data_IF_894200901001
#
_entry.id   IF_894200901001
#
_cell.length_a   1.000
_cell.length_b   1.000
_cell.length_c   1.000
_cell.angle_alpha   90.00
_cell.angle_beta   90.00
_cell.angle_gamma   90.00
#
_symmetry.space_group_name_H-M   'P 1'
#
loop_
_entity.id
_entity.type
_entity.pdbx_description
1 polymer ?
#
# COMPACT_ATOMS: atom_id res chain seq x y z
N UNK A 1 76.57 -38.86 -31.19
CA UNK A 1 74.84 -38.95 -31.04
C UNK A 1 74.37 -39.55 -29.31
N UNK A 2 74.10 -38.49 -28.65
CA UNK A 2 73.08 -38.55 -27.49
C UNK A 2 72.35 -37.33 -27.30
N UNK A 3 70.98 -37.99 -26.88
CA UNK A 3 69.86 -37.41 -27.05
C UNK A 3 69.45 -36.99 -25.90
N UNK A 4 68.85 -35.32 -25.58
CA UNK A 4 68.84 -34.59 -24.00
C UNK A 4 67.10 -34.95 -24.30
N UNK A 5 66.24 -35.07 -23.13
CA UNK A 5 65.08 -35.73 -23.11
C UNK A 5 64.36 -34.12 -22.50
N UNK A 6 63.12 -33.88 -23.11
CA UNK A 6 62.05 -32.51 -22.87
C UNK A 6 61.39 -33.54 -21.23
N UNK A 7 61.49 -32.78 -20.23
CA UNK A 7 60.51 -32.50 -19.48
C UNK A 7 59.67 -31.72 -19.71
N UNK A 8 58.31 -32.01 -19.84
CA UNK A 8 57.19 -31.45 -19.80
C UNK A 8 56.63 -31.07 -17.79
N UNK A 9 56.54 -29.72 -17.33
CA UNK A 9 55.99 -29.61 -16.40
C UNK A 9 54.61 -29.57 -16.58
N UNK A 10 54.02 -30.49 -15.33
CA UNK A 10 52.29 -30.04 -14.95
C UNK A 10 52.02 -29.32 -14.16
N UNK A 11 51.75 -28.03 -14.59
CA UNK A 11 51.14 -27.49 -13.17
C UNK A 11 49.59 -28.20 -12.66
N UNK A 12 50.09 -28.31 -11.79
CA UNK A 12 48.68 -28.73 -10.92
C UNK A 12 47.77 -27.58 -10.37
N UNK A 13 45.96 -27.35 -10.80
CA UNK A 13 45.44 -26.45 -10.47
C UNK A 13 45.53 -26.53 -8.96
N UNK A 14 45.51 -25.54 -8.23
CA UNK A 14 45.37 -25.37 -6.65
C UNK A 14 43.81 -25.22 -6.10
N UNK A 15 43.26 -26.51 -5.17
CA UNK A 15 42.30 -26.55 -4.76
C UNK A 15 41.72 -25.21 -4.08
N UNK A 16 42.57 -24.49 -3.88
CA UNK A 16 41.35 -23.34 -3.13
C UNK A 16 40.73 -22.05 -4.03
N UNK A 17 40.90 -22.30 -5.54
CA UNK A 17 39.91 -21.46 -6.32
C UNK A 17 38.26 -22.11 -6.04
N UNK A 18 37.59 -23.40 -5.97
CA UNK A 18 36.57 -23.53 -5.75
C UNK A 18 35.47 -22.50 -4.83
N UNK A 19 36.35 -23.00 -3.65
CA UNK A 19 35.19 -22.14 -2.37
C UNK A 19 35.18 -20.82 -2.70
N UNK A 20 35.87 -19.93 -3.19
CA UNK A 20 35.71 -18.37 -3.69
C UNK A 20 34.64 -18.48 -3.98
N UNK A 21 34.76 -19.38 -5.61
CA UNK A 21 33.13 -18.88 -6.46
C UNK A 21 32.21 -19.38 -5.82
N UNK A 22 32.10 -20.36 -5.30
CA UNK A 22 30.96 -21.00 -4.22
C UNK A 22 30.23 -19.97 -3.75
N UNK A 23 31.13 -18.92 -2.90
CA UNK A 23 30.50 -17.93 -1.97
C UNK A 23 29.84 -16.88 -2.69
N UNK A 24 30.64 -16.44 -3.69
CA UNK A 24 30.08 -15.31 -4.70
C UNK A 24 28.60 -15.32 -5.30
N UNK A 25 28.34 -17.14 -5.86
CA UNK A 25 27.08 -17.47 -6.37
C UNK A 25 25.95 -17.37 -5.40
N UNK A 26 26.05 -17.68 -4.18
CA UNK A 26 25.05 -17.51 -3.13
C UNK A 26 24.15 -15.90 -2.70
N UNK A 27 25.16 -14.92 -2.97
CA UNK A 27 24.82 -13.67 -2.99
C UNK A 27 23.91 -13.16 -4.13
N UNK A 28 23.84 -13.61 -5.26
CA UNK A 28 23.09 -13.53 -6.53
C UNK A 28 21.60 -13.99 -6.44
N UNK A 29 21.02 -14.66 -6.11
CA UNK A 29 19.75 -15.62 -5.83
C UNK A 29 18.47 -15.12 -5.08
N UNK A 30 18.55 -13.93 -4.83
CA UNK A 30 17.65 -12.82 -3.90
C UNK A 30 17.60 -11.39 -4.65
N UNK A 31 17.94 -11.40 -5.62
CA UNK A 31 16.93 -9.98 -6.39
C UNK A 31 15.82 -9.84 -6.10
N UNK A 32 14.69 -9.93 -5.36
CA UNK A 32 13.64 -10.31 -5.06
C UNK A 32 13.37 -8.60 -5.81
N UNK A 33 12.69 -8.47 -6.80
CA UNK A 33 12.41 -7.50 -7.57
C UNK A 33 11.70 -6.78 -6.48
N UNK A 34 12.05 -5.15 -5.87
CA UNK A 34 11.09 -4.46 -4.62
C UNK A 34 10.20 -3.94 -6.11
N UNK A 35 8.72 -4.66 -5.88
CA UNK A 35 7.78 -4.29 -6.43
C UNK A 35 7.57 -2.58 -6.47
N UNK A 36 7.85 -1.69 -7.09
CA UNK A 36 7.53 -0.45 -6.99
C UNK A 36 6.75 -0.30 -7.39
N UNK A 37 5.54 0.03 -6.37
CA UNK A 37 4.05 0.38 -6.07
C UNK A 37 3.60 1.60 -7.12
N UNK A 38 4.59 2.31 -8.03
CA UNK A 38 3.71 3.30 -9.24
C UNK A 38 4.20 2.12 -10.06
N UNK A 39 3.57 1.70 -10.75
CA UNK A 39 3.87 0.53 -11.61
C UNK A 39 3.14 0.85 -13.16
N UNK A 40 3.94 0.61 -13.92
CA UNK A 40 3.53 0.86 -15.32
C UNK A 40 2.84 0.26 -16.09
N UNK A 41 1.60 0.19 -16.64
CA UNK A 41 0.78 -0.23 -17.77
C UNK A 41 0.73 -0.32 -18.92
N UNK A 42 0.05 -0.75 -19.73
CA UNK A 42 0.29 -0.98 -21.08
C UNK A 42 -0.67 0.24 -21.68
N UNK A 43 -0.81 1.09 -22.74
CA UNK A 43 -1.67 2.14 -23.10
C UNK A 43 -3.09 1.70 -23.49
N UNK A 44 -4.36 2.06 -23.15
CA UNK A 44 -5.48 1.64 -23.46
C UNK A 44 -6.60 2.22 -23.36
N UNK A 45 -8.23 1.92 -23.77
CA UNK A 45 -9.24 3.49 -23.82
C UNK A 45 -8.80 3.40 -22.24
N UNK A 46 -9.63 5.12 -22.43
CA UNK A 46 -9.57 6.09 -21.24
C UNK A 46 -10.29 4.95 -20.31
N UNK A 47 -9.66 4.97 -18.99
CA UNK A 47 -10.13 4.28 -17.76
C UNK A 47 -9.72 5.06 -16.63
N UNK A 48 -10.35 4.83 -15.32
CA UNK A 48 -9.93 5.16 -14.19
C UNK A 48 -10.50 3.47 -13.45
N UNK A 49 -9.57 3.17 -12.53
CA UNK A 49 -9.97 2.10 -12.11
C UNK A 49 -9.63 2.46 -10.17
N UNK A 50 -10.03 2.19 -9.06
CA UNK A 50 -10.15 1.99 -8.12
C UNK A 50 -10.70 0.80 -7.05
N UNK A 51 -10.02 0.39 -5.69
CA UNK A 51 -10.15 -0.32 -5.01
C UNK A 51 -9.61 0.19 -3.42
N UNK A 52 -10.56 -0.18 -2.44
CA UNK A 52 -10.75 0.16 -0.96
C UNK A 52 -10.37 -0.66 -0.10
N UNK A 53 -9.49 -1.66 0.27
CA UNK A 53 -9.65 -2.99 0.68
C UNK A 53 -9.53 -4.09 0.15
N UNK A 54 -10.79 -5.00 0.01
CA UNK A 54 -11.46 -6.06 -0.71
C UNK A 54 -11.76 -5.70 -2.09
N UNK A 55 -11.56 -5.92 -3.47
CA UNK A 55 -12.11 -5.66 -4.48
C UNK A 55 -11.43 -6.81 -5.60
N UNK A 56 -11.69 -6.92 -6.53
CA UNK A 56 -11.50 -7.25 -8.46
C UNK A 56 -10.48 -6.34 -8.97
N UNK A 57 -9.75 -6.74 -9.22
CA UNK A 57 -8.74 -5.55 -10.35
C UNK A 57 -9.66 -5.73 -11.11
N UNK A 58 -9.64 -3.93 -12.23
CA UNK A 58 -10.27 -3.24 -12.87
C UNK A 58 -11.97 -3.77 -13.66
N UNK A 59 -12.09 -4.08 -12.35
CA UNK A 59 -14.14 -4.35 -11.67
C UNK A 59 -14.52 -3.53 -11.47
N UNK A 60 -15.99 -3.12 -10.88
CA UNK A 60 -16.54 -2.87 -9.96
C UNK A 60 -16.66 -3.35 -8.74
N UNK A 61 -16.00 -2.34 -7.83
CA UNK A 61 -15.83 -3.24 -6.24
C UNK A 61 -17.27 -1.84 -5.42
N UNK A 62 -17.82 -2.92 -5.36
CA UNK A 62 -19.06 -2.86 -3.80
C UNK A 62 -19.01 -3.27 -2.67
N UNK A 63 -17.53 -3.42 -2.33
CA UNK A 63 -17.08 -3.74 -1.00
C UNK A 63 -17.11 -2.59 -0.46
N UNK A 64 -17.25 -2.12 1.02
CA UNK A 64 -17.70 -1.25 2.00
C UNK A 64 -16.66 -1.88 3.23
N UNK A 65 -15.39 -1.69 2.95
CA UNK A 65 -14.47 -1.89 4.21
C UNK A 65 -15.12 -1.47 5.73
N UNK A 66 -15.11 -1.44 6.48
CA UNK A 66 -15.09 -1.12 7.87
C UNK A 66 -13.45 -0.90 8.80
N UNK A 67 -13.90 0.14 9.49
CA UNK A 67 -12.59 0.15 10.31
C UNK A 67 -12.99 1.07 11.82
N UNK A 68 -12.50 0.11 12.77
CA UNK A 68 -13.03 0.36 13.97
C UNK A 68 -11.80 -0.06 15.14
N UNK A 69 -12.06 0.62 16.30
CA UNK A 69 -11.41 0.69 17.68
C UNK A 69 -12.58 0.33 18.82
N UNK A 70 -12.33 -0.75 19.66
CA UNK A 70 -13.23 -0.95 20.64
C UNK A 70 -12.52 -0.79 21.91
N UNK A 71 -12.56 0.62 22.63
CA UNK A 71 -12.29 0.88 23.90
C UNK A 71 -12.78 0.27 24.41
N UNK A 72 -12.26 -0.23 25.92
CA UNK A 72 -12.47 -0.23 27.34
C UNK A 72 -12.56 1.02 28.26
N UNK A 73 -13.39 1.16 28.95
CA UNK A 73 -12.97 1.99 29.82
C UNK A 73 -12.12 2.49 30.49
N UNK A 74 -10.85 1.85 30.74
CA UNK A 74 -9.46 2.48 30.90
C UNK A 74 -8.80 2.86 30.05
N UNK A 75 -8.97 2.85 29.00
CA UNK A 75 -8.01 3.17 27.60
C UNK A 75 -8.95 4.52 26.99
N UNK A 76 -10.42 4.63 27.42
CA UNK A 76 -11.45 5.91 27.13
C UNK A 76 -11.11 6.76 28.00
N UNK A 77 -10.73 6.54 29.47
CA UNK A 77 -10.15 7.54 30.38
C UNK A 77 -8.72 7.85 30.35
N UNK A 78 -7.60 6.73 29.69
CA UNK A 78 -6.49 7.08 29.66
C UNK A 78 -5.94 7.91 28.67
N UNK A 79 -6.87 8.30 27.59
CA UNK A 79 -5.92 9.74 26.72
C UNK A 79 -5.11 9.22 25.95
N UNK A 80 -5.12 7.67 25.44
CA UNK A 80 -4.15 7.15 24.58
C UNK A 80 -4.66 7.48 22.89
N UNK A 81 -3.61 7.59 21.70
CA UNK A 81 -4.30 7.03 20.14
C UNK A 81 -4.61 5.05 20.52
N UNK A 82 -5.34 4.64 20.01
CA UNK A 82 -5.86 3.51 19.86
C UNK A 82 -5.41 3.06 18.41
N UNK A 83 -4.72 2.26 17.82
CA UNK A 83 -5.15 1.11 17.13
C UNK A 83 -6.35 0.88 16.23
N UNK A 84 -6.65 1.22 15.02
CA UNK A 84 -8.28 0.63 14.43
C UNK A 84 -7.85 -0.96 13.56
N UNK A 85 -8.65 -1.68 14.04
CA UNK A 85 -8.73 -2.83 12.96
C UNK A 85 -9.40 -2.71 11.90
N UNK A 86 -9.48 -3.77 11.08
CA UNK A 86 -10.92 -3.62 9.93
C UNK A 86 -10.96 -5.13 9.51
N UNK A 87 -12.73 -5.20 8.35
CA UNK A 87 -12.59 -6.04 8.08
C UNK A 87 -12.01 -6.56 6.66
N UNK A 88 -10.82 -5.81 6.12
CA UNK A 88 -10.13 -6.10 4.90
C UNK A 88 -9.40 -7.48 5.01
N UNK A 89 -9.76 -8.59 4.44
CA UNK A 89 -8.95 -9.47 4.06
C UNK A 89 -7.73 -9.58 2.88
N UNK A 90 -8.24 -7.96 1.98
CA UNK A 90 -6.98 -7.85 0.99
C UNK A 90 -5.63 -7.60 1.12
N UNK A 91 -4.70 -8.78 1.14
CA UNK A 91 -3.45 -9.11 1.57
C UNK A 91 -2.31 -8.80 0.60
N UNK A 92 -2.76 -9.07 -0.73
CA UNK A 92 -2.08 -8.98 -2.01
C UNK A 92 -2.46 -7.59 -3.05
N UNK A 93 -1.95 -7.27 -3.91
CA UNK A 93 -2.11 -6.53 -4.91
C UNK A 93 -3.19 -7.23 -5.92
N UNK A 94 -4.02 -6.38 -6.44
CA UNK A 94 -5.05 -6.91 -7.44
C UNK A 94 -3.93 -7.06 -8.47
N UNK A 95 -3.41 -6.12 -9.19
CA UNK A 95 -2.50 -6.03 -10.42
C UNK A 95 -1.55 -7.50 -10.30
N UNK A 96 -0.69 -7.65 -9.66
CA UNK A 96 0.06 -8.74 -9.50
C UNK A 96 0.20 -9.63 -8.77
N UNK A 97 -0.42 -9.80 -7.98
CA UNK A 97 -0.67 -10.62 -6.37
C UNK A 97 0.59 -10.57 -5.20
N UNK A 98 1.32 -9.53 -5.66
CA UNK A 98 2.56 -9.56 -4.25
C UNK A 98 1.67 -9.30 -3.20
N UNK A 99 2.61 -9.46 -1.68
CA UNK A 99 1.73 -9.40 -0.56
C UNK A 99 2.35 -8.44 -0.05
N UNK A 100 1.55 -7.14 -0.54
CA UNK A 100 1.82 -5.93 -0.20
C UNK A 100 1.28 -5.23 1.31
N UNK A 101 -0.03 -6.12 1.69
CA UNK A 101 -0.58 -5.81 2.89
C UNK A 101 -0.48 -6.85 3.76
N UNK A 102 0.97 -6.91 4.08
CA UNK A 102 0.33 -8.54 5.28
C UNK A 102 0.12 -8.94 6.17
N UNK A 103 -0.59 -7.67 6.95
CA UNK A 103 -1.98 -7.40 7.70
C UNK A 103 -2.68 -7.08 7.60
N UNK A 104 -3.72 -8.11 6.78
CA UNK A 104 -4.97 -7.10 6.21
C UNK A 104 -5.79 -6.92 7.77
N UNK A 105 -5.48 -7.14 8.39
CA UNK A 105 -7.23 -7.38 9.92
C UNK A 105 -6.77 -5.72 10.17
N UNK A 106 -5.46 -5.08 10.00
CA UNK A 106 -5.28 -3.82 10.16
C UNK A 106 -4.31 -2.86 9.53
N UNK A 107 -4.64 -3.22 7.79
CA UNK A 107 -4.38 -2.55 7.01
C UNK A 107 -5.22 -2.86 5.83
N UNK A 108 -5.85 -1.96 5.57
CA UNK A 108 -6.35 -1.48 3.82
C UNK A 108 -5.48 -1.13 2.83
N UNK A 109 -5.34 -2.46 2.14
CA UNK A 109 -4.81 -2.03 0.80
C UNK A 109 -5.76 -1.23 -0.19
N UNK A 110 -4.94 0.16 -0.45
CA UNK A 110 -6.04 1.64 -1.59
C UNK A 110 -5.15 1.27 -3.03
N UNK A 111 -5.66 0.80 -3.96
CA UNK A 111 -5.02 1.06 -5.07
C UNK A 111 -5.74 1.59 -6.40
N UNK A 112 -5.32 2.25 -6.90
CA UNK A 112 -5.45 2.94 -8.17
C UNK A 112 -4.80 2.87 -8.88
N UNK A 113 -5.34 3.02 -10.25
CA UNK A 113 -5.11 3.82 -11.91
C UNK A 113 -5.53 4.19 -12.92
N UNK A 114 -5.19 4.78 -13.43
CA UNK A 114 -5.61 5.70 -14.80
C UNK A 114 -4.90 5.18 -16.37
N UNK A 115 -5.16 4.55 -17.17
CA UNK A 115 -5.35 4.33 -18.43
C UNK A 115 -5.66 5.38 -19.71
N UNK A 116 -4.78 5.28 -20.71
CA UNK A 116 -4.93 6.41 -21.47
C UNK A 116 -4.31 5.99 -23.05
N UNK A 117 -4.76 6.18 -23.78
CA UNK A 117 -3.93 5.29 -25.16
C UNK A 117 -3.40 6.42 -25.91
N UNK A 118 -3.76 7.77 -26.45
CA UNK A 118 -3.19 8.72 -26.42
C UNK A 118 -3.40 10.11 -25.93
N UNK A 119 -2.80 11.17 -26.25
CA UNK A 119 -2.29 12.62 -25.40
C UNK A 119 -3.85 13.51 -25.92
N UNK A 120 -5.00 12.63 -26.93
CA UNK A 120 -6.12 13.05 -26.87
C UNK A 120 -7.40 12.52 -26.04
N UNK A 121 -7.11 11.55 -25.40
CA UNK A 121 -8.12 10.87 -24.97
C UNK A 121 -8.60 11.37 -23.46
N UNK A 122 -8.45 12.77 -23.11
CA UNK A 122 -8.55 13.08 -21.63
C UNK A 122 -7.03 13.64 -21.58
N UNK A 123 -6.92 14.17 -20.17
CA UNK A 123 -6.17 14.51 -18.97
C UNK A 123 -4.74 13.18 -19.40
N UNK A 124 -3.44 14.37 -18.96
CA UNK A 124 -2.41 13.78 -18.86
C UNK A 124 -2.16 12.74 -17.17
N UNK A 125 -2.99 13.40 -16.26
CA UNK A 125 -3.36 12.56 -15.10
C UNK A 125 -4.86 12.31 -14.70
N UNK A 126 -4.95 11.50 -13.73
CA UNK A 126 -6.17 11.24 -12.79
C UNK A 126 -5.59 12.07 -11.05
N UNK A 127 -6.78 11.97 -10.35
CA UNK A 127 -6.61 12.81 -9.21
C UNK A 127 -7.37 11.68 -7.99
N UNK A 128 -6.73 11.04 -7.09
CA UNK A 128 -7.10 10.04 -6.05
C UNK A 128 -7.47 11.61 -4.97
N UNK A 129 -8.84 11.40 -4.43
CA UNK A 129 -9.03 12.28 -3.29
C UNK A 129 -9.91 11.27 -2.48
N UNK A 130 -9.48 11.80 -1.42
CA UNK A 130 -10.77 11.08 -0.33
C UNK A 130 -11.82 12.17 0.34
N UNK A 131 -12.67 11.77 1.16
CA UNK A 131 -14.18 12.72 1.98
C UNK A 131 -14.46 12.02 2.99
N UNK A 132 -14.25 13.14 3.99
CA UNK A 132 -14.92 12.32 5.40
C UNK A 132 -16.20 13.38 5.55
N UNK A 133 -17.46 12.94 6.70
CA UNK A 133 -18.04 14.18 6.98
C UNK A 133 -17.23 15.05 8.15
N UNK A 134 -17.96 16.03 8.48
CA UNK A 134 -17.10 16.37 9.70
C UNK A 134 -17.36 15.49 10.79
N UNK A 135 -17.37 14.80 11.21
CA UNK A 135 -18.02 14.20 12.38
C UNK A 135 -18.20 12.53 12.64
N UNK A 136 -17.90 11.81 13.44
CA UNK A 136 -18.74 9.94 13.87
C UNK A 136 -19.99 10.63 14.59
N UNK A 137 -21.00 9.88 14.49
CA UNK A 137 -22.36 10.35 15.23
C UNK A 137 -22.95 9.00 15.55
N UNK A 138 -23.05 9.38 17.06
CA UNK A 138 -23.92 7.90 17.68
C UNK A 138 -25.58 8.09 17.34
N UNK A 139 -26.26 7.10 18.17
CA UNK A 139 -27.94 7.43 18.12
C UNK A 139 -28.27 8.24 19.02
N UNK A 140 -27.64 8.87 19.67
CA UNK A 140 -27.91 10.42 20.82
C UNK A 140 -27.22 11.13 20.17
N UNK A 141 -27.09 11.49 19.00
CA UNK A 141 -26.57 12.41 18.24
C UNK A 141 -25.29 13.23 19.31
N UNK A 142 -24.70 12.25 19.88
CA UNK A 142 -23.09 12.75 20.32
C UNK A 142 -22.29 12.74 19.56
N UNK A 143 -21.07 13.31 19.12
CA UNK A 143 -20.27 13.56 18.10
C UNK A 143 -18.63 13.23 18.12
N UNK A 144 -17.98 12.73 17.42
CA UNK A 144 -16.35 12.95 17.21
C UNK A 144 -16.15 13.08 16.29
N UNK A 145 -15.13 14.57 16.24
CA UNK A 145 -14.68 14.63 14.79
C UNK A 145 -13.87 13.58 14.00
N UNK A 146 -14.16 14.15 12.97
CA UNK A 146 -13.52 13.24 11.98
C UNK A 146 -12.13 13.29 11.94
N UNK A 147 -11.03 13.99 12.26
CA UNK A 147 -9.80 14.49 12.43
C UNK A 147 -9.27 13.66 13.74
N UNK A 148 -10.14 13.21 14.49
CA UNK A 148 -9.55 12.38 15.30
C UNK A 148 -8.77 11.29 14.68
N UNK A 149 -9.40 10.43 13.29
CA UNK A 149 -8.80 9.54 12.96
C UNK A 149 -7.59 9.85 12.11
N UNK A 150 -6.53 9.49 12.13
CA UNK A 150 -5.07 9.57 11.45
C UNK A 150 -4.76 7.63 10.36
N UNK A 151 -4.30 8.51 9.70
CA UNK A 151 -3.36 7.13 8.96
C UNK A 151 -2.23 7.20 8.54
N UNK A 152 -1.24 6.31 8.82
CA UNK A 152 0.11 5.92 8.12
C UNK A 152 0.25 4.46 7.10
N UNK A 153 1.02 5.01 6.21
CA UNK A 153 1.14 4.48 4.76
C UNK A 153 2.47 3.07 5.16
N UNK A 154 2.68 2.00 4.78
CA UNK A 154 3.14 0.99 4.47
C UNK A 154 2.97 0.43 3.30
N UNK A 155 3.94 -0.72 3.02
CA UNK A 155 3.40 -1.95 2.16
C UNK A 155 5.17 -2.15 2.39
N UNK A 156 4.56 -3.62 2.13
CA UNK A 156 6.25 -4.81 1.91
C UNK A 156 6.95 -4.44 0.47
N UNK A 157 8.49 -4.81 0.63
CA UNK A 157 9.25 -5.32 -0.62
C UNK A 157 9.35 -3.64 -1.04
N UNK A 158 8.38 -2.52 -1.28
CA UNK A 158 8.80 -1.48 -1.84
C UNK A 158 9.66 -0.81 -0.85
N UNK A 159 9.84 0.31 -1.60
CA UNK A 159 11.34 1.71 -0.29
C UNK A 159 10.22 3.00 -0.20
N UNK A 160 9.76 3.45 -1.60
CA UNK A 160 8.84 4.58 -1.40
C UNK A 160 7.60 4.64 -1.13
N UNK A 161 7.01 4.30 -0.21
CA UNK A 161 6.23 3.92 0.59
C UNK A 161 4.99 4.47 0.60
N UNK A 162 4.94 5.95 0.27
CA UNK A 162 4.17 7.12 -0.09
C UNK A 162 3.50 7.53 -0.81
N UNK A 163 3.15 6.72 -2.37
CA UNK A 163 2.65 7.03 -3.23
C UNK A 163 1.49 7.54 -3.54
N UNK A 164 0.48 6.93 -2.49
CA UNK A 164 -1.15 7.40 -1.36
C UNK A 164 -0.62 7.98 -0.22
N UNK A 165 -0.08 9.41 -0.20
CA UNK A 165 -0.20 9.94 1.07
C UNK A 165 -0.68 9.60 2.15
N UNK A 166 0.16 9.70 3.50
CA UNK A 166 -0.26 9.35 4.59
C UNK A 166 -0.94 10.93 5.23
N UNK A 167 -2.14 10.88 6.06
CA UNK A 167 -2.34 12.02 6.90
C UNK A 167 -3.29 11.83 7.80
N UNK A 168 -4.59 12.64 8.26
CA UNK A 168 -5.41 12.66 9.14
C UNK A 168 -6.23 12.91 8.05
N UNK A 169 -7.52 12.69 8.50
CA UNK A 169 -9.10 13.33 8.00
C UNK A 169 -9.24 14.66 8.70
N UNK A 170 -9.95 15.43 7.68
CA UNK A 170 -10.28 17.32 8.16
C UNK A 170 -11.48 17.20 8.02
N UNK A 171 -12.73 16.48 8.23
CA UNK A 171 -14.12 16.58 8.30
C UNK A 171 -14.19 17.28 6.25
N UNK A 172 -13.68 17.20 5.32
CA UNK A 172 -13.48 17.52 4.10
C UNK A 172 -13.42 16.68 3.19
N UNK A 173 -13.02 17.28 2.06
CA UNK A 173 -12.23 16.45 0.94
C UNK A 173 -10.70 16.69 0.82
N UNK A 174 -9.94 15.95 1.24
CA UNK A 174 -8.31 15.83 0.98
C UNK A 174 -7.99 15.31 -0.53
N UNK A 175 -6.81 15.90 -1.27
CA UNK A 175 -6.05 15.20 -2.25
C UNK A 175 -5.14 14.65 -2.01
N UNK A 176 -5.09 12.82 -2.34
CA UNK A 176 -4.20 12.01 -1.66
C UNK A 176 -2.95 11.88 -2.59
N UNK A 177 -3.15 11.49 -4.23
CA UNK A 177 -2.13 11.08 -5.21
C UNK A 177 -2.74 11.96 -6.56
N UNK A 178 -1.61 12.05 -7.46
CA UNK A 178 -2.23 12.52 -8.70
C UNK A 178 -1.17 11.71 -9.58
N UNK A 179 -2.31 10.07 -10.23
CA UNK A 179 -1.61 9.24 -10.98
C UNK A 179 -1.39 9.88 -12.56
N UNK A 180 -0.41 9.26 -12.91
CA UNK A 180 -0.30 9.55 -14.40
C UNK A 180 -0.52 8.89 -15.22
N UNK A 181 -0.89 8.93 -16.55
CA UNK A 181 -1.55 7.90 -17.61
C UNK A 181 -0.93 6.74 -17.64
N UNK A 182 -1.40 5.76 -17.47
CA UNK A 182 -0.57 4.26 -17.64
C UNK A 182 0.21 3.90 -16.56
N UNK A 183 -0.33 4.27 -15.14
CA UNK A 183 0.31 3.85 -14.11
C UNK A 183 -0.64 3.26 -13.07
N UNK A 184 -0.54 2.28 -12.42
CA UNK A 184 -1.39 1.86 -11.56
C UNK A 184 -0.37 2.13 -9.94
N UNK A 185 -0.79 2.45 -9.11
CA UNK A 185 -0.24 2.96 -7.52
C UNK A 185 -1.15 2.13 -6.48
N UNK A 186 -0.52 1.62 -5.31
CA UNK A 186 -1.15 0.91 -4.39
C UNK A 186 -0.44 0.85 -3.21
N UNK A 187 -0.37 1.54 -2.31
CA UNK A 187 -0.02 0.62 -0.58
C UNK A 187 -1.34 0.73 0.77
N UNK A 188 -0.33 -0.01 1.97
CA UNK A 188 -1.57 -0.34 2.85
C UNK A 188 -1.57 1.25 4.09
N UNK A 189 -3.01 1.49 4.15
CA UNK A 189 -3.24 2.16 5.49
C UNK A 189 -3.83 1.79 6.45
N UNK A 190 -3.22 1.74 7.81
CA UNK A 190 -3.11 1.30 9.01
C UNK A 190 -3.51 2.57 9.90
N UNK A 191 -4.87 2.80 10.25
CA UNK A 191 -5.58 3.49 11.09
C UNK A 191 -5.40 3.90 12.60
N UNK A 192 -5.27 4.62 12.95
CA UNK A 192 -5.65 4.97 14.42
C UNK A 192 -6.96 6.62 14.53
N UNK A 193 -7.25 6.03 15.99
CA UNK A 193 -8.01 7.23 16.68
C UNK A 193 -7.08 7.66 17.83
N UNK A 194 -7.30 8.72 17.76
CA UNK A 194 -6.31 9.86 18.71
C UNK A 194 -6.76 9.55 20.44
N UNK A 195 -8.73 9.65 20.53
CA UNK A 195 -8.81 9.26 21.54
C UNK A 195 -8.11 10.77 22.57
N UNK A 196 -7.99 11.66 22.12
CA UNK A 196 -7.33 13.13 23.04
C UNK A 196 -8.91 13.24 24.11
N UNK A 197 -9.61 12.85 23.85
CA UNK A 197 -11.10 13.20 24.78
C UNK A 197 -12.04 12.49 25.16
N UNK A 198 -12.49 12.33 26.56
CA UNK A 198 -13.49 11.51 26.82
C UNK A 198 -14.54 11.76 26.01
N UNK A 199 -15.76 10.71 25.52
CA UNK A 199 -16.69 10.45 25.01
C UNK A 199 -17.67 10.18 26.10
N UNK A 200 -18.99 10.54 25.64
CA UNK A 200 -20.34 9.42 26.02
C UNK A 200 -20.13 7.93 25.74
N UNK A 201 -20.47 6.95 26.21
CA UNK A 201 -20.42 5.53 25.81
C UNK A 201 -21.41 5.15 25.07
N UNK A 202 -20.35 4.89 23.55
CA UNK A 202 -21.57 4.35 22.27
C UNK A 202 -21.00 3.97 21.38
N UNK A 203 -21.68 3.36 20.35
CA UNK A 203 -20.89 3.56 18.77
C UNK A 203 -21.18 4.50 18.21
N UNK A 204 -20.16 4.72 17.51
CA UNK A 204 -19.93 6.23 16.60
C UNK A 204 -19.56 5.76 15.39
N UNK A 205 -20.30 6.52 14.15
CA UNK A 205 -20.50 5.59 12.85
C UNK A 205 -19.99 7.17 12.23
N UNK A 206 -19.44 6.67 10.90
CA UNK A 206 -19.78 7.46 9.84
C UNK A 206 -18.84 6.89 8.41
N UNK A 207 -18.90 7.40 7.41
CA UNK A 207 -18.63 6.70 6.12
C UNK A 207 -17.50 7.47 5.37
N UNK A 208 -15.85 7.48 5.00
CA UNK A 208 -15.54 7.73 4.36
C UNK A 208 -15.70 7.74 2.91
N UNK A 209 -15.70 8.52 1.47
CA UNK A 209 -15.35 7.94 0.19
C UNK A 209 -14.13 8.60 -0.42
N UNK A 210 -13.39 7.32 -1.39
CA UNK A 210 -12.42 8.01 -2.17
C UNK A 210 -12.82 7.70 -3.42
N UNK A 211 -12.37 8.90 -4.09
CA UNK A 211 -13.00 8.68 -4.98
C UNK A 211 -11.65 9.40 -6.33
N UNK A 212 -11.59 8.73 -7.13
CA UNK A 212 -10.94 8.50 -8.50
C UNK A 212 -11.22 9.17 -10.05
N UNK A 213 -10.92 10.63 -10.14
CA UNK A 213 -11.38 11.35 -11.38
C UNK A 213 -10.20 11.69 -12.29
N UNK A 214 -10.50 11.76 -14.17
CA UNK A 214 -9.66 12.13 -14.52
C UNK A 214 -11.35 12.51 -15.79
N UNK A 215 -10.89 14.19 -15.56
CA UNK A 215 -11.95 15.09 -16.40
C UNK A 215 -11.50 15.39 -17.57
#
# INVERSE_FOLDING_TARGET
>A
MNTPLHRTAALHPSRGAWRAAALALVCLSQITSAHAWTLSLASASRRVFLHVGNGTYDGNNGTVNTVSSTLTSAQLIGGNPQAMTTNSTQSRSLYDGYSTCPNPASQILIGASYRRNNGRDGPARATLRVTSPANLVNDNSDTIPFSQISWSVSASGSAQSNVIAAGAFNGGSLTLASIRANTYIENCHSFVYANETVRAAGTYTGQVTYTLSSP
#
